data_IF_740866638456
#
_entry.id   IF_740866638456
#
_cell.length_a   1.000
_cell.length_b   1.000
_cell.length_c   1.000
_cell.angle_alpha   90.00
_cell.angle_beta   90.00
_cell.angle_gamma   90.00
#
_symmetry.space_group_name_H-M   'P 1'
#
loop_
_entity.id
_entity.type
_entity.pdbx_description
1 polymer ?
#
# COMPACT_ATOMS: atom_id res chain seq x y z
N UNK A 1 -15.00 -20.20 17.78
CA UNK A 1 -13.95 -20.03 17.03
C UNK A 1 -14.64 -20.79 15.70
N UNK A 2 -14.21 -20.28 14.90
CA UNK A 2 -14.41 -20.59 13.25
C UNK A 2 -13.65 -21.45 12.61
N UNK A 3 -13.42 -22.72 12.22
CA UNK A 3 -12.37 -23.53 11.72
C UNK A 3 -12.60 -23.14 10.09
N UNK A 4 -11.44 -23.12 9.83
CA UNK A 4 -11.16 -23.05 7.83
C UNK A 4 -10.40 -24.79 7.86
N UNK A 5 -11.35 -25.56 7.09
CA UNK A 5 -10.99 -26.71 6.93
C UNK A 5 -10.43 -26.90 5.47
N UNK A 6 -10.60 -26.03 4.62
CA UNK A 6 -10.09 -26.75 3.42
C UNK A 6 -9.15 -25.24 2.80
N UNK A 7 -8.01 -25.39 3.91
CA UNK A 7 -6.68 -24.25 3.22
C UNK A 7 -5.75 -25.43 2.38
N UNK A 8 -5.65 -25.39 1.00
CA UNK A 8 -4.94 -26.70 -0.04
C UNK A 8 -3.60 -24.95 0.04
N UNK A 9 -2.97 -24.94 1.08
CA UNK A 9 -1.73 -24.46 0.69
C UNK A 9 -0.53 -25.38 0.01
N UNK A 10 -0.04 -24.29 -1.10
CA UNK A 10 1.38 -25.24 -2.05
C UNK A 10 2.42 -25.33 -1.21
N UNK A 11 2.62 -26.78 -1.07
CA UNK A 11 4.27 -27.01 -0.64
C UNK A 11 4.97 -26.30 -0.13
N UNK A 12 5.42 -25.79 -0.77
CA UNK A 12 6.65 -24.73 -0.77
C UNK A 12 6.03 -23.66 0.10
N UNK A 13 5.23 -23.08 0.01
CA UNK A 13 4.56 -21.97 0.51
C UNK A 13 4.29 -22.67 2.29
N UNK A 14 4.38 -23.77 2.48
CA UNK A 14 3.72 -24.47 3.35
C UNK A 14 5.39 -24.77 4.51
N UNK A 15 6.13 -24.98 3.60
CA UNK A 15 7.56 -25.03 3.81
C UNK A 15 8.19 -24.07 4.47
N UNK A 16 7.92 -23.02 3.94
CA UNK A 16 8.36 -21.29 4.41
C UNK A 16 7.87 -21.15 5.66
N UNK A 17 5.96 -21.28 5.72
CA UNK A 17 5.45 -20.87 6.73
C UNK A 17 6.34 -21.62 8.25
N UNK A 18 6.54 -23.27 7.67
CA UNK A 18 7.25 -23.60 9.00
C UNK A 18 8.10 -23.60 9.64
N UNK A 19 9.50 -22.82 8.51
CA UNK A 19 10.86 -22.73 8.55
C UNK A 19 10.50 -20.80 9.58
N UNK A 20 9.18 -20.13 9.13
CA UNK A 20 8.83 -18.97 10.00
C UNK A 20 8.85 -19.59 11.40
N UNK A 21 7.88 -20.51 11.72
CA UNK A 21 7.32 -21.36 12.52
C UNK A 21 8.45 -21.65 14.10
N UNK A 22 9.31 -22.21 13.29
CA UNK A 22 10.33 -22.98 14.27
C UNK A 22 11.63 -22.20 14.66
N UNK A 23 11.62 -20.88 13.32
CA UNK A 23 12.28 -19.86 14.28
C UNK A 23 12.05 -18.81 15.54
N UNK A 24 10.43 -18.47 15.26
CA UNK A 24 9.54 -17.90 16.07
C UNK A 24 9.42 -18.91 17.15
N UNK A 25 9.89 -20.18 17.37
CA UNK A 25 9.65 -21.27 18.47
C UNK A 25 7.60 -21.07 18.73
N UNK A 26 6.80 -20.97 17.87
CA UNK A 26 5.75 -21.19 17.83
C UNK A 26 4.78 -22.60 16.89
N UNK A 27 3.87 -22.63 17.21
CA UNK A 27 2.81 -23.75 15.81
C UNK A 27 2.60 -23.26 14.56
N UNK A 28 3.21 -23.87 13.67
CA UNK A 28 2.53 -23.83 12.59
C UNK A 28 1.12 -22.70 12.46
N UNK A 29 0.22 -23.62 13.12
CA UNK A 29 -1.08 -23.33 13.09
C UNK A 29 -1.14 -21.22 13.82
N UNK A 30 -0.12 -21.22 14.78
CA UNK A 30 -0.13 -20.18 15.62
C UNK A 30 0.79 -19.07 14.44
N UNK A 31 1.46 -19.51 13.96
CA UNK A 31 1.83 -18.95 12.62
C UNK A 31 1.42 -18.10 12.14
N UNK A 32 0.86 -19.42 10.75
CA UNK A 32 -0.63 -18.92 10.12
C UNK A 32 -1.24 -18.04 10.55
N UNK A 33 -2.67 -17.84 11.89
CA UNK A 33 -2.71 -16.83 12.53
C UNK A 33 -2.59 -15.64 12.75
N UNK A 34 -0.95 -16.13 12.93
CA UNK A 34 -0.45 -14.35 12.78
C UNK A 34 -0.08 -13.72 11.79
N UNK A 35 0.24 -14.60 10.25
CA UNK A 35 0.41 -14.16 9.27
C UNK A 35 -0.88 -13.25 8.52
N UNK A 36 -1.86 -14.53 8.93
CA UNK A 36 -3.22 -13.91 8.09
C UNK A 36 -3.83 -12.31 8.76
N UNK A 37 -3.41 -12.32 10.28
CA UNK A 37 -3.46 -10.77 10.97
C UNK A 37 -2.62 -10.02 10.37
N UNK A 38 -1.65 -9.90 9.89
CA UNK A 38 -0.69 -9.07 9.26
C UNK A 38 -1.28 -8.48 8.03
N UNK A 39 -1.59 -9.82 7.40
CA UNK A 39 -2.07 -9.36 5.73
C UNK A 39 -3.42 -8.52 6.07
N UNK A 40 -4.57 -8.91 6.82
CA UNK A 40 -5.64 -7.76 7.15
C UNK A 40 -5.24 -6.69 7.07
N UNK A 41 -4.18 -6.12 8.41
CA UNK A 41 -3.62 -4.99 8.65
C UNK A 41 -2.61 -3.95 7.75
N UNK A 42 -2.20 -4.61 6.36
CA UNK A 42 -1.73 -4.27 5.52
C UNK A 42 -2.61 -3.92 4.37
N UNK A 43 -3.58 -5.28 4.17
CA UNK A 43 -5.01 -4.61 3.15
C UNK A 43 -5.52 -3.33 3.93
N UNK A 44 -5.74 -3.14 5.19
CA UNK A 44 -6.77 -2.14 5.62
C UNK A 44 -6.10 -1.08 5.58
N UNK A 45 -4.42 -1.06 5.62
CA UNK A 45 -3.18 0.43 5.26
C UNK A 45 -3.28 0.63 4.09
N UNK A 46 -3.30 -0.38 3.25
CA UNK A 46 -3.46 -0.22 1.48
C UNK A 46 -4.40 0.37 1.18
N UNK A 47 -5.57 0.40 2.00
CA UNK A 47 -7.28 0.99 1.03
C UNK A 47 -6.72 2.21 1.60
N UNK A 48 -6.78 2.53 3.09
CA UNK A 48 -6.77 3.73 3.59
C UNK A 48 -6.21 4.48 3.19
N UNK A 49 -4.43 4.39 2.66
CA UNK A 49 -3.38 5.29 1.73
C UNK A 49 -3.95 5.29 0.54
N UNK A 50 -5.09 4.10 -0.06
CA UNK A 50 -5.50 4.76 -1.71
C UNK A 50 -6.62 5.88 -1.56
N UNK A 51 -7.24 5.52 -0.81
CA UNK A 51 -8.30 6.78 -0.39
C UNK A 51 -7.83 8.19 -0.30
N UNK A 52 -6.61 8.11 0.48
CA UNK A 52 -5.95 9.16 0.74
C UNK A 52 -5.35 10.57 -0.55
N UNK A 53 -4.54 9.24 -1.19
CA UNK A 53 -4.21 9.55 -2.40
C UNK A 53 -5.78 10.29 -3.55
N UNK A 54 -6.48 9.24 -3.62
CA UNK A 54 -7.47 9.61 -3.94
C UNK A 54 -8.37 10.90 -3.86
N UNK A 55 -8.58 11.20 -2.60
CA UNK A 55 -8.57 12.02 -1.76
C UNK A 55 -7.51 13.54 -1.95
N UNK A 56 -6.42 13.17 -2.43
CA UNK A 56 -5.96 14.41 -2.38
C UNK A 56 -5.56 15.20 -4.47
N UNK A 57 -5.88 13.64 -4.97
CA UNK A 57 -6.02 14.22 -6.18
C UNK A 57 -7.12 14.31 -7.01
N UNK A 58 -8.16 14.52 -5.69
CA UNK A 58 -9.47 15.68 -6.28
C UNK A 58 -9.78 16.43 -5.71
N UNK A 59 -8.59 16.67 -4.51
CA UNK A 59 -8.65 18.39 -3.59
C UNK A 59 -7.46 19.15 -5.03
N UNK A 60 -6.44 18.44 -5.76
CA UNK A 60 -5.63 19.19 -6.05
C UNK A 60 -6.41 20.07 -7.24
N UNK A 61 -6.25 21.21 -6.91
CA UNK A 61 -7.17 22.45 -8.18
C UNK A 61 -6.09 22.35 -9.27
N UNK A 62 -6.97 22.33 -10.10
CA UNK A 62 -6.71 22.01 -11.69
C UNK A 62 -7.19 23.47 -12.18
N UNK A 63 -5.95 24.15 -12.50
CA UNK A 63 -5.94 26.08 -13.11
C UNK A 63 -6.90 25.34 -14.22
N UNK A 64 -8.03 26.63 -14.48
CA UNK A 64 -8.20 26.34 -15.57
C UNK A 64 -7.73 27.49 -16.93
N UNK A 65 -7.81 26.49 -18.06
CA UNK A 65 -6.81 26.72 -19.12
C UNK A 65 -6.74 28.42 -19.64
N UNK A 66 -7.50 29.22 -19.22
CA UNK A 66 -7.40 30.69 -18.81
C UNK A 66 -5.96 31.42 -18.42
N UNK A 67 -5.88 30.49 -17.32
CA UNK A 67 -4.72 31.36 -16.51
C UNK A 67 -2.97 31.31 -16.84
N UNK A 68 -2.24 32.17 -16.98
CA UNK A 68 -0.95 31.68 -17.51
C UNK A 68 -0.51 31.21 -16.63
N UNK A 69 0.99 30.76 -17.32
CA UNK A 69 1.49 29.63 -16.82
C UNK A 69 2.63 30.62 -15.62
N UNK A 70 1.95 30.26 -14.07
CA UNK A 70 3.10 31.35 -13.24
C UNK A 70 4.54 31.41 -13.63
N UNK A 71 4.63 29.80 -13.85
CA UNK A 71 6.68 29.61 -14.13
C UNK A 71 6.90 30.24 -15.46
N UNK A 72 6.11 29.97 -16.61
CA UNK A 72 6.66 31.13 -17.62
C UNK A 72 6.61 32.31 -17.07
N UNK A 73 5.81 32.82 -16.84
CA UNK A 73 5.96 34.59 -15.84
C UNK A 73 7.34 34.69 -15.35
N UNK A 74 7.62 33.68 -14.23
CA UNK A 74 8.63 33.48 -13.53
C UNK A 74 9.67 33.70 -14.17
N UNK A 75 9.90 32.79 -15.16
CA UNK A 75 11.60 32.90 -16.00
C UNK A 75 11.53 34.20 -17.20
N UNK A 76 10.22 34.27 -17.30
CA UNK A 76 10.46 36.05 -18.13
C UNK A 76 10.88 37.02 -17.13
N UNK A 77 10.44 37.08 -16.18
CA UNK A 77 11.09 38.11 -14.67
C UNK A 77 12.04 38.55 -14.26
N UNK A 78 13.02 36.68 -14.56
CA UNK A 78 14.29 36.87 -14.42
C UNK A 78 15.35 36.72 -15.76
N UNK A 79 14.42 37.07 -16.29
CA UNK A 79 15.49 37.77 -18.01
C UNK A 79 15.91 35.83 -18.45
N UNK A 80 15.28 34.64 -18.31
CA UNK A 80 15.64 33.50 -19.14
C UNK A 80 15.36 33.55 -20.29
N UNK A 81 14.25 34.53 -21.05
CA UNK A 81 13.72 34.44 -22.51
C UNK A 81 14.22 35.33 -23.26
N UNK A 82 15.72 35.71 -22.82
CA UNK A 82 16.26 36.70 -23.78
C UNK A 82 17.55 36.14 -24.07
#
# INVERSE_FOLDING_TARGET
>A
MTHINTLEIPDELFTQIQGMALAQACSINEQIVVLLQQALETEMQRQTQTKVLQEIHQARWTPPQTVPDSVAILREIRGYDE
#
